data_IF_672495962837
#
_entry.id   IF_672495962837
#
_cell.length_a   1.000
_cell.length_b   1.000
_cell.length_c   1.000
_cell.angle_alpha   90.00
_cell.angle_beta   90.00
_cell.angle_gamma   90.00
#
_symmetry.space_group_name_H-M   'P 1'
#
loop_
_entity.id
_entity.type
_entity.pdbx_description
1 polymer ?
#
# COMPACT_ATOMS: atom_id res chain seq x y z
N UNK A 1 -11.02 4.68 10.03
CA UNK A 1 -10.21 3.61 10.82
C UNK A 1 -10.05 2.64 9.64
N UNK A 2 -9.34 2.64 9.04
CA UNK A 2 -8.99 1.70 8.01
C UNK A 2 -9.09 0.32 8.64
N UNK A 3 -9.70 -0.75 8.47
CA UNK A 3 -9.63 -1.69 9.07
C UNK A 3 -8.66 -2.76 8.40
N UNK A 4 -8.40 -3.78 8.70
CA UNK A 4 -6.94 -4.99 7.56
C UNK A 4 -7.15 -5.38 6.85
N UNK A 5 -8.68 -5.87 7.08
CA UNK A 5 -9.81 -6.28 6.20
C UNK A 5 -9.93 -5.10 4.89
N UNK A 6 -10.13 -4.09 5.20
CA UNK A 6 -10.24 -3.60 3.74
C UNK A 6 -9.06 -3.00 3.07
N UNK A 7 -8.24 -2.67 3.93
CA UNK A 7 -6.77 -2.68 3.24
C UNK A 7 -6.19 -4.15 2.58
N UNK A 8 -6.76 -5.17 3.22
CA UNK A 8 -6.90 -6.43 2.19
C UNK A 8 -6.99 -6.49 0.75
N UNK A 9 -8.58 -6.15 1.10
CA UNK A 9 -9.55 -5.77 0.41
C UNK A 9 -8.70 -5.28 -0.80
N UNK A 10 -8.59 -4.24 -0.44
CA UNK A 10 -7.97 -2.88 -1.24
C UNK A 10 -6.74 -3.58 -2.42
N UNK A 11 -5.94 -3.95 -1.20
CA UNK A 11 -4.47 -4.71 -1.42
C UNK A 11 -5.12 -5.73 -2.78
N UNK A 12 -5.31 -6.92 -2.43
CA UNK A 12 -6.02 -7.58 -3.53
C UNK A 12 -6.66 -7.22 -4.67
N UNK A 13 -7.68 -6.32 -4.69
CA UNK A 13 -8.48 -5.29 -5.74
C UNK A 13 -7.29 -5.13 -6.81
N UNK A 14 -5.90 -4.48 -6.17
CA UNK A 14 -5.04 -3.73 -6.81
C UNK A 14 -3.74 -4.69 -7.25
N UNK A 15 -3.75 -5.93 -6.65
CA UNK A 15 -3.20 -7.25 -7.14
C UNK A 15 -3.14 -7.36 -8.10
N UNK A 16 -3.02 -7.08 -9.11
CA UNK A 16 -3.48 -7.29 -11.02
C UNK A 16 -2.54 -8.92 -10.90
N UNK A 17 -1.73 -8.41 -10.53
CA UNK A 17 -0.66 -9.56 -11.15
C UNK A 17 -1.13 -11.30 -10.03
N UNK A 18 -1.80 -11.00 -9.19
CA UNK A 18 -1.80 -12.21 -8.47
C UNK A 18 -0.39 -12.52 -7.81
N UNK A 19 0.51 -11.78 -7.75
CA UNK A 19 1.99 -12.01 -6.98
C UNK A 19 2.26 -11.88 -5.62
N UNK A 20 0.90 -11.50 -4.93
CA UNK A 20 0.17 -11.43 -3.35
C UNK A 20 1.68 -9.88 -3.05
N UNK A 21 2.01 -9.22 -4.02
CA UNK A 21 2.58 -8.39 -3.51
C UNK A 21 2.35 -7.24 -4.88
N UNK A 22 2.39 -5.64 -4.06
CA UNK A 22 1.71 -4.72 -4.84
C UNK A 22 3.49 -3.86 -5.78
N UNK A 23 3.28 -3.69 -7.00
CA UNK A 23 4.53 -3.26 -7.43
C UNK A 23 3.91 -1.26 -6.94
N UNK A 24 5.24 -0.42 -7.10
CA UNK A 24 4.73 1.21 -7.14
C UNK A 24 3.80 1.04 -8.03
N UNK A 25 3.60 1.22 -9.19
CA UNK A 25 2.21 1.52 -9.72
C UNK A 25 0.98 0.72 -9.44
N UNK A 26 0.54 -0.43 -9.24
CA UNK A 26 -0.16 -0.77 -8.52
C UNK A 26 -0.62 -0.35 -6.85
N UNK A 27 0.18 0.39 -6.41
CA UNK A 27 0.32 0.52 -4.37
C UNK A 27 -0.11 2.09 -5.10
N UNK A 28 0.44 2.94 -5.77
CA UNK A 28 0.14 4.38 -6.16
C UNK A 28 -1.39 4.40 -6.37
N UNK A 29 -2.12 3.15 -7.28
CA UNK A 29 -3.08 3.61 -7.60
C UNK A 29 -4.07 2.70 -6.59
N UNK A 30 -3.70 1.98 -5.14
CA UNK A 30 -4.66 1.09 -4.69
C UNK A 30 -4.95 2.94 -3.21
N UNK A 31 -3.58 3.73 -3.17
CA UNK A 31 -3.37 4.57 -2.39
C UNK A 31 -4.15 5.69 -2.90
N UNK A 32 -3.64 5.69 -4.34
CA UNK A 32 -4.64 6.83 -4.93
C UNK A 32 -6.30 6.93 -4.50
N UNK A 33 -6.92 5.78 -4.35
CA UNK A 33 -8.27 5.52 -3.68
C UNK A 33 -8.57 5.75 -2.36
N UNK A 34 -7.42 5.22 -1.21
CA UNK A 34 -7.26 5.72 -0.43
C UNK A 34 -6.50 6.89 0.58
N UNK A 35 -6.15 7.94 -0.29
CA UNK A 35 -4.94 8.82 0.33
C UNK A 35 -5.36 10.03 1.64
N UNK A 36 -6.52 9.52 1.94
CA UNK A 36 -6.96 9.97 2.93
C UNK A 36 -6.22 9.38 4.16
N UNK A 37 -5.58 8.23 4.47
CA UNK A 37 -5.70 7.22 5.12
C UNK A 37 -4.36 7.06 5.19
N UNK A 38 -3.40 7.34 4.68
CA UNK A 38 -1.92 7.25 4.34
C UNK A 38 -1.73 8.14 5.84
N UNK A 39 -0.33 7.55 6.54
CA UNK A 39 0.20 8.07 6.99
C UNK A 39 0.69 9.63 6.79
N UNK A 40 1.76 9.49 5.72
CA UNK A 40 2.50 10.63 5.18
C UNK A 40 1.67 10.40 3.12
N UNK A 41 1.10 11.19 3.19
CA UNK A 41 0.90 11.25 1.87
C UNK A 41 2.19 11.72 0.84
N UNK A 42 2.53 13.07 1.37
CA UNK A 42 3.84 13.25 0.29
C UNK A 42 4.84 12.74 0.37
N UNK A 43 5.21 11.81 1.72
CA UNK A 43 6.16 11.05 1.45
C UNK A 43 6.09 9.70 1.30
N UNK A 44 5.05 9.17 0.88
CA UNK A 44 4.55 7.63 0.81
C UNK A 44 5.52 7.12 -0.55
N UNK A 45 6.11 7.82 -1.62
CA UNK A 45 7.17 7.28 -2.08
C UNK A 45 8.46 6.79 -1.63
N UNK A 46 8.44 7.62 -0.55
CA UNK A 46 10.07 7.53 0.14
C UNK A 46 9.71 5.97 1.36
N UNK A 47 8.23 6.04 1.96
CA UNK A 47 8.40 4.63 2.31
C UNK A 47 8.00 3.66 1.88
N UNK A 48 7.40 3.72 0.58
CA UNK A 48 7.56 3.12 -0.43
C UNK A 48 8.78 2.09 -0.61
N UNK A 49 9.64 2.79 -1.06
CA UNK A 49 10.79 2.31 -1.54
C UNK A 49 11.71 1.78 0.04
N UNK A 50 11.46 2.43 1.07
CA UNK A 50 12.00 1.88 2.31
C UNK A 50 11.83 0.64 2.82
N UNK A 51 10.19 0.40 2.30
CA UNK A 51 9.58 -0.67 2.75
C UNK A 51 9.39 -1.81 1.34
N UNK A 52 9.72 -1.33 0.29
CA UNK A 52 9.92 -2.07 -0.94
C UNK A 52 11.46 -2.33 -2.03
N UNK A 53 12.60 -2.32 -1.59
CA UNK A 53 13.14 -1.99 -1.98
C UNK A 53 13.55 -3.53 -3.01
N UNK A 54 12.99 -4.01 -3.56
CA UNK A 54 12.97 -5.14 -4.49
C UNK A 54 12.00 -4.30 -5.71
N UNK A 55 11.00 -3.35 -5.25
CA UNK A 55 10.19 -2.15 -5.93
C UNK A 55 8.34 -2.96 -6.00
N UNK A 56 8.67 -4.18 -4.91
CA UNK A 56 7.14 -4.76 -4.72
C UNK A 56 7.28 -4.34 -3.38
N UNK A 57 6.21 -4.35 -2.63
CA UNK A 57 5.80 -4.17 -1.62
C UNK A 57 4.64 -5.28 -0.85
N UNK A 58 4.66 -5.68 -0.02
CA UNK A 58 4.28 -6.91 1.00
C UNK A 58 3.13 -6.11 1.50
N UNK A 59 1.89 -6.64 1.49
CA UNK A 59 0.82 -6.39 2.26
C UNK A 59 1.02 -6.30 3.75
N UNK A 60 1.77 -6.49 4.45
CA UNK A 60 2.54 -6.11 6.16
C UNK A 60 3.03 -5.08 5.93
N UNK A 61 4.06 -4.83 5.26
CA UNK A 61 4.62 -3.19 5.25
C UNK A 61 3.47 -2.37 4.21
N UNK A 62 3.18 -2.80 3.54
CA UNK A 62 1.63 -1.56 3.08
C UNK A 62 0.92 -1.17 3.87
N UNK A 63 0.60 -2.39 4.73
CA UNK A 63 -0.06 -1.17 6.08
C UNK A 63 0.75 -0.91 7.09
N UNK A 64 1.66 -0.64 7.05
CA UNK A 64 2.34 0.42 7.79
C UNK A 64 2.82 1.63 7.06
N UNK A 65 1.73 1.77 5.63
CA UNK A 65 2.03 3.51 5.40
C UNK A 65 0.55 3.53 5.69
N UNK A 66 -0.24 2.78 6.26
CA UNK A 66 -1.36 4.09 6.47
C UNK A 66 -1.53 3.85 8.43
N UNK A 67 -2.02 5.14 8.74
CA UNK A 67 -2.85 5.86 9.95
C UNK A 67 -3.14 4.60 10.37
N UNK A 68 -2.99 3.84 11.51
CA UNK A 68 -3.56 2.46 12.46
C UNK A 68 -2.65 1.83 12.11
N UNK A 69 -1.67 1.67 12.03
CA UNK A 69 -0.89 0.18 11.57
C UNK A 69 0.67 0.87 11.74
#
# INVERSE_FOLDING_TARGET
MSSKDELRKLYDTNDVDKSGSLNINEAIKAITSVKQNLKNPDSFEADFKKLAPTGEISFENFCKLFKGF
#
